data_IF_087748308495
#
_entry.id   IF_087748308495
#
_cell.length_a   1.000
_cell.length_b   1.000
_cell.length_c   1.000
_cell.angle_alpha   90.00
_cell.angle_beta   90.00
_cell.angle_gamma   90.00
#
_symmetry.space_group_name_H-M   'P 1'
#
loop_
_entity.id
_entity.type
_entity.pdbx_description
1 polymer ?
#
# COMPACT_ATOMS: atom_id res chain seq x y z
N UNK A 1 47.21 8.31 25.40
CA UNK A 1 46.26 8.57 24.35
C UNK A 1 45.17 7.36 23.92
N UNK A 2 44.36 7.81 24.52
CA UNK A 2 42.90 6.53 24.50
C UNK A 2 42.56 7.65 23.05
N UNK A 3 42.55 6.32 22.11
CA UNK A 3 41.52 6.67 20.46
C UNK A 3 40.25 6.00 20.98
N UNK A 4 39.35 6.83 21.15
CA UNK A 4 37.66 6.80 21.12
C UNK A 4 37.51 6.82 19.83
N UNK A 5 37.07 5.27 19.15
CA UNK A 5 36.75 5.19 17.84
C UNK A 5 35.01 5.66 17.83
N UNK A 6 34.65 6.63 17.61
CA UNK A 6 32.72 6.72 17.29
C UNK A 6 32.52 5.96 16.08
N UNK A 7 31.74 4.91 16.55
CA UNK A 7 31.07 3.85 15.93
C UNK A 7 29.68 4.79 15.34
N UNK A 8 30.00 5.80 14.34
CA UNK A 8 28.90 6.39 13.81
C UNK A 8 28.08 5.16 13.10
N UNK A 9 26.65 4.87 14.05
CA UNK A 9 25.63 3.92 13.39
C UNK A 9 24.79 5.14 12.31
N UNK A 10 25.48 4.24 11.00
CA UNK A 10 24.72 5.25 9.80
C UNK A 10 23.17 4.34 10.04
N UNK A 11 21.80 4.51 10.32
CA UNK A 11 20.97 3.87 10.23
C UNK A 11 20.65 4.28 8.49
N UNK A 12 20.99 3.24 8.14
CA UNK A 12 20.29 3.11 6.65
C UNK A 12 18.70 3.60 6.74
N UNK A 13 18.34 4.59 6.58
CA UNK A 13 16.31 4.59 6.10
C UNK A 13 16.63 3.97 4.65
N UNK A 14 16.41 1.94 5.45
CA UNK A 14 15.98 1.38 3.86
C UNK A 14 14.32 2.02 3.79
N UNK A 15 14.69 3.35 1.94
CA UNK A 15 13.21 3.62 1.73
C UNK A 15 12.67 2.53 1.19
N UNK A 16 11.70 2.09 2.33
CA UNK A 16 11.04 0.93 1.79
C UNK A 16 10.35 0.67 0.61
N UNK A 17 11.35 0.03 -0.18
CA UNK A 17 11.14 -0.40 -1.63
C UNK A 17 9.99 -1.72 -1.51
N UNK A 18 8.51 -0.96 -0.82
CA UNK A 18 7.25 -1.63 -1.04
C UNK A 18 6.18 -1.24 -1.08
N UNK A 19 5.28 -1.72 -1.66
CA UNK A 19 4.02 -1.18 -2.33
C UNK A 19 4.08 0.10 -3.37
N UNK A 20 3.25 0.82 -3.13
CA UNK A 20 3.34 2.14 -3.80
C UNK A 20 4.28 2.83 -3.81
N UNK A 21 5.26 2.98 -2.50
CA UNK A 21 6.53 3.60 -2.00
C UNK A 21 7.66 2.89 -3.43
N UNK A 22 7.77 1.85 -2.92
CA UNK A 22 8.60 0.86 -3.65
C UNK A 22 8.14 1.16 -5.25
N UNK A 23 7.12 1.38 -6.01
CA UNK A 23 7.20 1.05 -7.48
C UNK A 23 7.55 2.82 -7.75
N UNK A 24 7.07 3.92 -7.27
CA UNK A 24 7.48 5.38 -7.21
C UNK A 24 8.94 5.23 -7.34
N UNK A 25 10.08 4.97 -7.22
CA UNK A 25 11.36 4.69 -7.23
C UNK A 25 11.84 4.22 -7.81
N UNK A 26 10.69 3.19 -8.74
CA UNK A 26 11.56 2.46 -10.01
C UNK A 26 11.85 3.04 -11.22
N UNK A 27 12.94 2.93 -11.70
CA UNK A 27 13.06 2.98 -13.01
C UNK A 27 12.67 2.82 -14.27
N UNK A 28 12.52 1.45 -13.74
CA UNK A 28 12.12 -0.13 -14.79
C UNK A 28 11.20 -0.22 -14.51
N UNK A 29 10.01 -0.85 -15.08
CA UNK A 29 8.78 -1.67 -14.76
C UNK A 29 8.34 -2.79 -15.81
N UNK A 30 7.97 -4.07 -15.39
CA UNK A 30 7.95 -4.67 -15.76
C UNK A 30 6.56 -5.84 -15.13
N UNK A 31 5.46 -6.37 -15.88
CA UNK A 31 4.68 -6.92 -14.98
C UNK A 31 5.17 -7.67 -13.93
N UNK A 32 5.52 -8.27 -13.72
CA UNK A 32 5.68 -8.88 -12.04
C UNK A 32 6.23 -7.65 -11.39
N UNK A 33 6.99 -7.32 -11.38
CA UNK A 33 6.99 -5.63 -10.36
C UNK A 33 5.75 -4.99 -10.27
N UNK A 34 5.36 -4.84 -11.24
CA UNK A 34 3.81 -3.91 -11.11
C UNK A 34 2.84 -4.73 -10.45
N UNK A 35 3.00 -6.12 -10.48
CA UNK A 35 1.79 -6.88 -9.70
C UNK A 35 2.46 -6.96 -8.14
N UNK A 36 3.74 -7.16 -8.15
CA UNK A 36 3.91 -7.69 -6.85
C UNK A 36 4.03 -6.11 -5.95
N UNK A 37 4.37 -5.16 -6.45
CA UNK A 37 3.72 -3.73 -5.91
C UNK A 37 2.28 -3.44 -5.66
N UNK A 38 1.42 -3.95 -6.86
CA UNK A 38 0.02 -4.01 -6.50
C UNK A 38 -0.71 -4.48 -5.27
N UNK A 39 0.02 -6.00 -4.79
CA UNK A 39 -0.58 -6.86 -3.90
C UNK A 39 0.42 -5.67 -2.89
N UNK A 40 1.23 -5.91 -2.87
CA UNK A 40 2.26 -5.69 -1.42
C UNK A 40 2.03 -4.33 -0.74
N UNK A 41 1.02 -3.65 -1.80
CA UNK A 41 0.11 -2.47 -1.21
C UNK A 41 -0.99 -2.85 -0.26
N UNK A 42 -1.79 -3.65 -1.05
CA UNK A 42 -3.17 -4.47 -0.99
C UNK A 42 -2.74 -4.86 0.39
N UNK A 43 -1.54 -5.35 0.73
CA UNK A 43 -1.27 -6.51 2.11
C UNK A 43 -0.94 -4.99 3.09
N UNK A 44 -0.52 -4.31 2.44
CA UNK A 44 0.27 -3.03 3.74
C UNK A 44 -1.16 -1.89 4.33
N UNK A 45 -2.02 -2.12 3.26
CA UNK A 45 -3.26 -1.25 3.71
C UNK A 45 -4.53 -2.18 4.65
N UNK A 46 -4.21 -3.41 4.02
CA UNK A 46 -4.84 -4.07 5.42
C UNK A 46 -4.42 -4.73 6.56
N UNK A 47 -2.68 -4.42 6.62
CA UNK A 47 -2.15 -4.60 7.58
C UNK A 47 -2.31 -3.01 8.78
N UNK A 48 -2.17 -2.01 8.07
CA UNK A 48 -2.50 -1.20 8.77
C UNK A 48 -4.22 -0.78 9.13
N UNK A 49 -4.68 -1.09 8.78
CA UNK A 49 -6.03 -0.85 8.95
C UNK A 49 -6.55 -1.82 10.08
N UNK A 50 -5.95 -2.57 9.82
CA UNK A 50 -6.38 -3.94 10.77
C UNK A 50 -5.66 -3.39 12.37
N UNK A 51 -4.20 -2.76 12.29
CA UNK A 51 -3.39 -1.98 13.42
C UNK A 51 -4.58 -1.11 13.94
N UNK A 52 -5.08 -0.03 13.07
CA UNK A 52 -5.72 0.89 13.47
C UNK A 52 -7.50 0.67 14.51
N UNK A 53 -7.80 -0.90 13.40
CA UNK A 53 -8.80 -0.83 14.41
C UNK A 53 -8.36 -1.57 15.47
N UNK A 54 -7.57 -2.70 16.23
CA UNK A 54 -7.25 -2.88 17.45
C UNK A 54 -6.87 -1.93 18.38
N UNK A 55 -5.66 -0.78 17.67
CA UNK A 55 -5.59 0.10 18.60
C UNK A 55 -7.36 1.06 19.17
N UNK A 56 -7.59 1.42 18.79
CA UNK A 56 -8.49 2.69 18.56
C UNK A 56 -9.83 2.30 18.38
N UNK A 57 -10.17 0.82 18.15
CA UNK A 57 -11.52 0.58 18.04
C UNK A 57 -11.76 0.55 16.35
N UNK A 58 -13.08 -0.12 16.44
CA UNK A 58 -14.02 0.20 14.91
C UNK A 58 -14.05 1.03 14.57
N UNK A 59 -13.14 2.27 13.77
CA UNK A 59 -13.80 3.16 13.69
C UNK A 59 -13.74 3.13 12.25
N UNK A 60 -15.11 3.80 11.61
CA UNK A 60 -14.76 4.46 9.82
C UNK A 60 -14.22 5.35 10.01
N UNK A 61 -13.30 5.20 8.27
CA UNK A 61 -14.06 3.97 7.26
C UNK A 61 -12.64 3.02 7.13
N UNK A 62 -12.11 2.91 8.35
CA UNK A 62 -10.90 1.67 8.63
C UNK A 62 -11.92 0.50 8.23
N UNK A 63 -12.81 0.29 9.35
CA UNK A 63 -13.65 -0.66 9.32
C UNK A 63 -14.51 -1.51 8.37
N UNK A 64 -14.83 -0.51 6.98
CA UNK A 64 -15.30 -0.48 6.12
C UNK A 64 -14.57 -1.06 4.97
N UNK A 65 -13.35 -0.21 4.73
CA UNK A 65 -12.34 -0.25 3.86
C UNK A 65 -11.27 -1.65 3.73
N UNK A 66 -11.31 -2.40 4.66
CA UNK A 66 -10.35 -3.15 5.12
C UNK A 66 -11.17 -4.69 4.61
N UNK A 67 -12.32 -4.63 4.56
CA UNK A 67 -12.99 -5.74 3.95
C UNK A 67 -12.97 -5.86 2.23
N UNK A 68 -12.67 -4.50 2.21
CA UNK A 68 -12.25 -4.05 0.36
C UNK A 68 -10.94 -4.56 -0.02
N UNK A 69 -10.00 -4.22 1.28
CA UNK A 69 -8.47 -4.63 0.72
C UNK A 69 -8.34 -6.18 0.42
N UNK A 70 -9.15 -6.67 1.60
CA UNK A 70 -9.30 -8.38 1.07
C UNK A 70 -9.45 -8.74 0.00
N UNK A 71 -10.74 -8.36 -0.67
CA UNK A 71 -11.44 -8.50 -1.92
C UNK A 71 -10.22 -8.11 -3.18
N UNK A 72 -10.18 -7.16 -2.69
CA UNK A 72 -9.08 -6.53 -3.67
C UNK A 72 -7.51 -7.70 -3.84
N UNK A 73 -6.71 -8.01 -2.47
CA UNK A 73 -6.20 -9.40 -2.91
C UNK A 73 -6.66 -10.34 -3.19
N UNK A 74 -8.01 -10.62 -3.07
CA UNK A 74 -8.45 -11.85 -3.88
C UNK A 74 -8.68 -11.78 -5.58
N UNK A 75 -8.67 -10.41 -6.17
CA UNK A 75 -8.81 -9.86 -7.38
C UNK A 75 -7.39 -10.19 -7.96
N UNK A 76 -6.33 -9.64 -7.25
CA UNK A 76 -4.89 -9.80 -7.77
C UNK A 76 -4.10 -11.18 -8.52
N UNK A 77 -4.42 -12.30 -7.24
CA UNK A 77 -4.36 -13.71 -7.16
C UNK A 77 -4.67 -14.78 -8.11
N UNK A 78 -5.60 -14.36 -8.93
CA UNK A 78 -6.11 -15.52 -10.16
C UNK A 78 -5.15 -14.82 -11.40
N UNK A 79 -5.00 -13.34 -11.59
CA UNK A 79 -4.44 -12.83 -12.45
C UNK A 79 -2.63 -12.97 -12.53
N UNK A 80 -2.14 -12.71 -11.23
CA UNK A 80 -0.68 -14.21 -10.68
C UNK A 80 -0.28 -15.22 -11.50
N UNK A 81 -1.81 -15.93 -11.41
CA UNK A 81 -1.79 -17.12 -11.73
C UNK A 81 -1.66 -17.48 -12.94
N UNK A 82 -2.54 -16.84 -13.89
CA UNK A 82 -2.97 -16.86 -15.55
C UNK A 82 -1.56 -16.16 -15.81
N UNK A 83 -1.03 -15.44 -15.39
CA UNK A 83 0.97 -14.91 -16.02
C UNK A 83 1.65 -15.88 -15.63
N UNK A 84 1.77 -16.83 -14.58
CA UNK A 84 2.73 -17.80 -14.41
C UNK A 84 3.66 -17.09 -13.52
N UNK A 85 3.42 -16.32 -12.67
CA UNK A 85 4.21 -15.20 -11.69
C UNK A 85 4.24 -15.26 -10.44
N UNK A 86 4.66 -15.94 -9.67
CA UNK A 86 4.63 -16.52 -7.95
C UNK A 86 3.75 -15.14 -7.34
N UNK A 87 2.94 -15.49 -6.36
CA UNK A 87 2.45 -14.64 -5.31
C UNK A 87 3.71 -14.60 -3.96
N UNK A 88 4.07 -13.17 -3.86
CA UNK A 88 4.83 -13.16 -3.31
C UNK A 88 4.56 -12.81 -1.48
N UNK A 89 5.46 -13.66 -0.43
CA UNK A 89 4.62 -13.66 0.86
C UNK A 89 4.01 -11.83 1.55
N UNK A 90 3.26 -12.47 2.02
CA UNK A 90 2.91 -11.07 2.93
C UNK A 90 3.67 -10.88 4.20
N UNK A 91 4.54 -9.86 3.82
CA UNK A 91 5.87 -9.16 5.15
C UNK A 91 4.98 -7.91 5.01
N UNK A 92 3.61 -7.54 5.57
CA UNK A 92 3.22 -6.23 5.20
C UNK A 92 3.87 -5.74 6.63
N UNK A 93 3.46 -6.66 7.66
CA UNK A 93 3.76 -6.35 8.89
C UNK A 93 4.93 -5.77 9.43
N UNK A 94 5.97 -6.13 8.46
CA UNK A 94 7.67 -5.06 8.59
C UNK A 94 7.45 -4.31 8.26
N UNK A 95 6.64 -3.47 7.52
CA UNK A 95 6.47 -2.01 6.64
C UNK A 95 5.20 -1.22 7.46
N UNK A 96 4.55 -1.38 8.24
CA UNK A 96 3.99 -0.82 9.27
C UNK A 96 4.01 0.65 10.18
N UNK A 97 3.31 1.35 9.70
CA UNK A 97 3.66 2.72 10.37
C UNK A 97 2.48 3.16 11.56
N UNK A 98 2.70 2.76 12.72
CA UNK A 98 2.22 3.23 13.79
C UNK A 98 2.01 4.75 13.82
N UNK A 99 0.59 4.74 14.40
CA UNK A 99 -0.03 6.37 14.11
C UNK A 99 -0.25 6.46 15.38
N UNK A 100 -0.37 8.00 16.01
CA UNK A 100 -0.71 8.06 17.79
C UNK A 100 -2.12 8.74 17.98
N UNK A 101 -2.40 8.76 16.80
CA UNK A 101 -4.34 9.21 17.20
C UNK A 101 -4.90 9.04 16.10
N UNK A 102 -5.96 8.44 15.87
CA UNK A 102 -7.40 8.54 15.38
C UNK A 102 -7.13 9.24 13.70
N UNK A 103 -6.78 11.02 14.41
CA UNK A 103 -7.03 11.61 13.36
C UNK A 103 -5.36 11.65 12.51
N UNK A 104 -4.22 11.25 13.19
CA UNK A 104 -2.99 10.86 12.29
C UNK A 104 -3.05 9.30 11.55
N UNK A 105 -4.10 8.52 12.22
CA UNK A 105 -4.34 7.74 11.15
C UNK A 105 -4.64 8.08 10.10
N UNK A 106 -6.02 8.53 9.87
CA UNK A 106 -6.92 9.26 8.79
C UNK A 106 -6.08 10.08 8.08
N UNK A 107 -4.78 10.86 8.25
CA UNK A 107 -4.23 11.54 7.20
C UNK A 107 -3.41 10.57 6.62
N UNK A 108 -2.55 9.94 7.64
CA UNK A 108 -2.12 8.33 6.75
C UNK A 108 -2.68 7.81 5.91
N UNK A 109 -3.91 7.02 5.90
CA UNK A 109 -5.21 6.84 4.98
C UNK A 109 -5.12 7.62 3.84
N UNK A 110 -5.59 9.18 3.81
CA UNK A 110 -5.64 9.92 2.82
C UNK A 110 -3.98 9.99 2.34
N UNK A 111 -2.68 9.57 2.80
CA UNK A 111 -1.61 9.75 2.26
C UNK A 111 -1.54 8.47 0.78
N UNK A 112 -1.72 6.90 2.10
CA UNK A 112 -1.51 5.70 1.23
C UNK A 112 -2.81 5.87 0.16
N UNK A 113 -3.63 6.09 -0.18
CA UNK A 113 -4.83 5.74 -1.24
C UNK A 113 -4.11 7.18 -2.26
N UNK A 114 -3.97 8.29 -2.31
CA UNK A 114 -3.04 9.17 -3.07
C UNK A 114 -2.11 8.33 -3.96
N UNK A 115 -0.61 7.42 -2.56
CA UNK A 115 0.09 6.82 -3.28
C UNK A 115 -0.29 5.58 -4.09
N UNK A 116 -1.60 4.85 -3.67
CA UNK A 116 -1.86 3.78 -4.13
C UNK A 116 -2.40 4.25 -5.74
N UNK A 117 -3.12 5.83 -5.92
CA UNK A 117 -3.82 5.50 -7.20
C UNK A 117 -2.99 6.59 -7.86
N UNK A 118 -2.08 6.90 -7.63
CA UNK A 118 -0.51 7.57 -8.29
C UNK A 118 0.37 6.13 -9.11
N UNK A 119 0.64 5.26 -8.10
CA UNK A 119 1.05 3.95 -8.68
C UNK A 119 0.45 3.12 -9.92
N UNK A 120 -1.35 3.28 -9.89
CA UNK A 120 -2.30 2.83 -10.44
C UNK A 120 -2.02 3.16 -11.89
N UNK A 121 -1.74 5.43 -11.36
CA UNK A 121 -1.96 5.52 -13.56
C UNK A 121 -0.34 5.61 -13.56
N UNK A 122 0.65 5.36 -12.89
CA UNK A 122 2.04 4.69 -13.58
C UNK A 122 2.07 3.45 -14.40
N UNK A 123 1.22 2.40 -13.77
CA UNK A 123 1.06 1.34 -14.16
C UNK A 123 -0.17 1.27 -15.17
N UNK A 124 -0.88 2.16 -15.46
CA UNK A 124 -1.72 2.32 -16.58
C UNK A 124 -1.17 2.61 -17.87
N UNK A 125 0.25 3.40 -17.76
CA UNK A 125 0.54 4.12 -19.16
C UNK A 125 1.27 2.97 -19.58
N UNK A 126 1.92 1.63 -18.74
CA UNK A 126 2.38 0.69 -19.69
C UNK A 126 1.52 0.06 -20.36
N UNK A 127 2.38 -0.58 -21.69
CA UNK A 127 1.60 -1.91 -22.33
C UNK A 127 1.27 -3.32 -21.53
N UNK A 128 0.15 -3.28 -20.71
CA UNK A 128 -0.52 -4.52 -19.88
C UNK A 128 -1.00 -5.27 -20.78
N UNK A 129 -1.26 -6.19 -20.59
CA UNK A 129 -2.36 -7.53 -20.42
C UNK A 129 -3.65 -7.18 -20.42
N UNK A 130 -4.98 -7.39 -20.78
CA UNK A 130 -6.19 -6.98 -21.11
C UNK A 130 -7.19 -7.39 -19.77
N UNK A 131 -6.51 -7.95 -18.93
CA UNK A 131 -6.84 -8.89 -17.59
C UNK A 131 -6.20 -7.90 -16.65
N UNK A 132 -5.42 -7.77 -16.54
CA UNK A 132 -4.37 -6.75 -15.45
C UNK A 132 -4.54 -5.43 -15.33
N UNK A 133 -5.19 -4.67 -16.92
CA UNK A 133 -5.61 -3.86 -16.58
C UNK A 133 -7.03 -3.66 -16.38
N UNK A 134 -7.39 -4.27 -17.09
CA UNK A 134 -8.91 -4.32 -16.05
C UNK A 134 -8.86 -4.41 -14.69
N UNK A 135 -8.15 -5.22 -14.10
CA UNK A 135 -8.20 -5.35 -12.64
C UNK A 135 -6.77 -3.91 -12.01
N UNK A 136 -6.38 -3.25 -12.27
CA UNK A 136 -5.80 -1.74 -12.04
C UNK A 136 -6.65 -1.10 -12.10
N UNK A 137 -7.57 -0.91 -12.97
CA UNK A 137 -8.27 0.19 -13.33
C UNK A 137 -9.89 0.26 -12.61
N UNK A 138 -10.07 -0.96 -12.12
CA UNK A 138 -11.05 -1.60 -10.91
C UNK A 138 -10.27 -0.96 -9.63
N UNK A 139 -8.78 -1.80 -9.43
CA UNK A 139 -8.18 -0.95 -8.14
C UNK A 139 -8.38 0.27 -7.84
N UNK A 140 -7.56 1.07 -8.63
CA UNK A 140 -7.41 2.61 -8.84
C UNK A 140 -8.85 3.21 -8.41
N UNK A 141 -9.84 2.08 -8.87
CA UNK A 141 -11.52 3.22 -9.08
C UNK A 141 -11.78 2.99 -7.38
N UNK A 142 -11.38 1.59 -6.63
CA UNK A 142 -11.65 1.32 -5.34
C UNK A 142 -11.33 2.60 -4.49
N UNK A 143 -9.65 2.59 -4.23
CA UNK A 143 -8.73 3.37 -4.04
C UNK A 143 -9.04 5.21 -4.19
N UNK A 144 -9.85 5.88 -5.08
CA UNK A 144 -10.32 7.07 -5.11
C UNK A 144 -11.68 6.91 -4.65
N UNK A 145 -12.38 6.12 -4.35
CA UNK A 145 -13.50 5.91 -3.10
C UNK A 145 -13.07 5.67 -1.66
N UNK A 146 -11.86 5.32 -1.56
CA UNK A 146 -11.47 4.97 -0.34
C UNK A 146 -10.62 6.27 0.04
N UNK A 147 -10.03 7.32 -0.49
CA UNK A 147 -9.45 8.07 -0.48
C UNK A 147 -10.82 9.64 -0.10
N UNK A 148 -11.58 9.34 -0.98
CA UNK A 148 -13.11 10.45 -0.77
C UNK A 148 -13.94 10.26 0.76
N UNK A 149 -13.82 8.78 1.44
CA UNK A 149 -14.20 8.11 2.58
C UNK A 149 -12.75 8.62 3.87
N UNK A 150 -11.99 8.81 3.74
CA UNK A 150 -10.93 9.22 4.51
C UNK A 150 -11.24 10.87 4.56
N UNK A 151 -10.94 11.61 3.49
CA UNK A 151 -11.45 12.92 3.21
C UNK A 151 -12.15 13.79 3.96
N UNK A 152 -13.77 12.39 4.12
CA UNK A 152 -14.89 13.03 5.12
C UNK A 152 -14.44 12.80 6.34
N UNK A 153 -13.83 11.45 6.82
CA UNK A 153 -13.83 11.31 8.02
C UNK A 153 -12.87 12.27 8.70
N UNK A 154 -12.00 12.45 7.88
CA UNK A 154 -10.82 13.60 8.57
C UNK A 154 -11.42 15.10 8.65
N UNK A 155 -12.28 15.48 7.93
CA UNK A 155 -12.62 17.12 8.27
C UNK A 155 -13.32 16.94 9.55
N UNK A 156 -13.93 15.75 9.75
CA UNK A 156 -14.59 16.02 11.47
C UNK A 156 -13.73 16.30 12.36
N UNK A 157 -12.53 16.13 12.20
CA UNK A 157 -11.72 16.48 13.37
C UNK A 157 -10.87 17.48 12.99
#
# INVERSE_FOLDING_TARGET
>A
SILILAFFNLTIFAGTNFGAKGASSETTLNLTKMLNYAIQDEYLAQAEYRYIIEKFGNKRPFSNIIKAEKRHIEMLIPVFNTHNISVPQDIAANHLIETGSVKDSLKAGVQAEIDNINMYQLFLKQELPGDVRDVFERLMKASQNHLRAFKRALSRY
#
